data_IF_910924287975
#
_entry.id   IF_910924287975
#
_cell.length_a   1.000
_cell.length_b   1.000
_cell.length_c   1.000
_cell.angle_alpha   90.00
_cell.angle_beta   90.00
_cell.angle_gamma   90.00
#
_symmetry.space_group_name_H-M   'P 1'
#
loop_
_entity.id
_entity.type
_entity.pdbx_description
1 polymer ?
#
# COMPACT_ATOMS: atom_id res chain seq x y z
N UNK A 1 25.87 1.63 3.34
CA UNK A 1 24.96 0.85 3.53
C UNK A 1 23.37 1.57 3.77
N UNK A 2 22.23 0.65 3.37
CA UNK A 2 20.65 1.31 3.64
C UNK A 2 20.04 0.30 4.19
N UNK A 3 19.87 0.80 5.35
CA UNK A 3 18.53 0.09 6.65
C UNK A 3 17.16 0.99 5.98
N UNK A 4 16.59 -0.07 5.49
CA UNK A 4 15.14 0.42 5.27
C UNK A 4 14.14 -0.60 6.45
N UNK A 5 12.96 0.35 6.98
CA UNK A 5 12.38 0.53 8.24
C UNK A 5 11.28 0.38 7.93
N UNK A 6 10.30 -0.27 7.90
CA UNK A 6 8.50 -0.71 7.95
C UNK A 6 8.02 -0.91 8.96
N UNK A 7 7.09 0.30 9.84
CA UNK A 7 6.69 0.26 10.77
C UNK A 7 5.32 0.14 11.05
N UNK A 8 4.60 -0.27 11.57
CA UNK A 8 3.13 -0.36 11.41
C UNK A 8 2.47 -0.43 12.48
N UNK A 9 1.63 -0.85 13.14
CA UNK A 9 0.96 -0.57 14.27
C UNK A 9 0.65 -1.80 14.78
N UNK A 10 0.70 -3.13 14.27
CA UNK A 10 0.77 -4.53 14.28
C UNK A 10 2.03 -5.13 13.43
N UNK A 11 2.67 -4.29 13.27
CA UNK A 11 4.35 -4.93 12.54
C UNK A 11 5.48 -4.06 12.82
N UNK A 12 7.02 -4.59 13.15
CA UNK A 12 7.55 -4.03 12.18
C UNK A 12 8.83 -4.52 11.43
N UNK A 13 8.94 -4.44 10.44
CA UNK A 13 10.19 -4.97 9.96
C UNK A 13 11.90 -3.83 9.03
N UNK A 14 12.50 -4.27 9.58
CA UNK A 14 13.94 -4.01 8.97
C UNK A 14 14.69 -4.89 8.20
N UNK A 15 14.86 -4.33 6.69
CA UNK A 15 15.93 -4.97 5.86
C UNK A 15 17.57 -3.66 6.04
N UNK A 16 18.65 -4.31 6.11
CA UNK A 16 20.01 -4.18 5.69
C UNK A 16 20.40 -4.04 4.29
N UNK A 17 20.61 -3.17 3.20
CA UNK A 17 20.96 -3.55 2.21
C UNK A 17 22.41 -3.09 1.57
N UNK A 18 22.83 -3.50 1.06
CA UNK A 18 24.54 -3.52 0.55
C UNK A 18 24.13 -2.01 -0.61
N UNK A 19 25.23 -1.53 -0.64
CA UNK A 19 25.54 -0.32 -1.95
C UNK A 19 25.22 -0.91 -3.47
N UNK A 20 25.10 -2.39 -3.42
CA UNK A 20 24.07 -2.93 -4.53
C UNK A 20 23.00 -3.52 -4.44
N UNK A 21 22.36 -3.09 -3.34
CA UNK A 21 20.64 -3.91 -2.96
C UNK A 21 21.11 -5.02 -2.55
N UNK A 22 21.85 -5.78 -2.41
CA UNK A 22 21.98 -7.21 -1.81
C UNK A 22 21.70 -6.87 -0.18
N UNK A 23 20.54 -8.15 0.01
CA UNK A 23 20.39 -8.22 1.13
C UNK A 23 21.43 -8.81 2.50
N UNK A 24 21.87 -8.35 3.48
CA UNK A 24 22.68 -8.43 4.43
C UNK A 24 22.33 -8.45 5.72
N UNK A 25 21.01 -8.13 6.16
CA UNK A 25 20.44 -8.61 7.06
C UNK A 25 18.74 -7.99 7.19
N UNK A 26 17.94 -9.16 7.82
CA UNK A 26 16.52 -8.17 8.15
C UNK A 26 15.91 -9.44 8.80
N UNK A 27 14.72 -8.95 9.90
CA UNK A 27 13.93 -9.64 10.62
C UNK A 27 12.36 -8.73 10.26
N UNK A 28 11.59 -9.41 10.66
CA UNK A 28 10.30 -9.17 10.60
C UNK A 28 9.51 -9.67 12.36
N UNK A 29 8.87 -8.65 12.62
CA UNK A 29 8.51 -8.89 14.07
C UNK A 29 6.94 -8.48 13.97
N UNK A 30 6.26 -9.83 13.68
CA UNK A 30 4.84 -9.49 13.78
C UNK A 30 4.27 -9.17 15.13
N UNK A 31 3.08 -8.78 15.29
CA UNK A 31 2.35 -8.28 16.33
C UNK A 31 3.01 -7.98 17.29
N UNK A 32 3.97 -6.60 16.86
CA UNK A 32 4.75 -5.94 17.20
C UNK A 32 4.83 -4.22 17.00
N UNK A 33 4.46 -3.34 17.78
CA UNK A 33 4.39 -1.83 17.40
C UNK A 33 5.67 -1.42 17.94
N UNK A 34 6.39 -0.49 17.05
CA UNK A 34 7.82 0.35 17.25
C UNK A 34 7.67 0.85 19.27
N UNK A 35 9.36 0.08 19.67
CA UNK A 35 8.85 0.31 20.58
C UNK A 35 10.32 0.83 20.80
N UNK A 36 10.88 1.21 22.01
CA UNK A 36 12.31 1.83 22.42
C UNK A 36 13.13 0.29 22.48
N UNK A 37 12.26 -0.35 22.96
CA UNK A 37 13.03 -1.60 23.28
C UNK A 37 13.79 -2.36 22.33
N UNK A 38 12.34 -1.98 21.05
CA UNK A 38 12.30 -3.30 20.21
C UNK A 38 13.69 -2.09 19.15
N UNK A 39 14.11 -1.07 19.00
CA UNK A 39 15.03 -0.26 18.02
C UNK A 39 16.06 -0.34 19.24
N UNK A 40 16.47 -0.49 20.00
CA UNK A 40 17.71 -0.99 20.55
C UNK A 40 18.08 -2.53 20.41
N UNK A 41 17.35 -3.63 20.49
CA UNK A 41 17.36 -4.67 19.32
C UNK A 41 17.99 -5.35 18.20
N UNK A 42 17.65 -3.71 17.22
CA UNK A 42 18.07 -3.79 16.13
C UNK A 42 18.94 -3.02 16.08
N UNK A 43 19.22 -1.87 16.89
CA UNK A 43 20.55 -1.32 17.13
C UNK A 43 21.58 -2.51 17.36
N UNK A 44 21.60 -3.83 18.16
CA UNK A 44 22.62 -4.30 18.79
C UNK A 44 22.81 -5.78 18.06
N UNK A 45 21.72 -5.91 16.88
CA UNK A 45 22.05 -7.27 15.84
C UNK A 45 22.55 -6.45 14.79
N UNK A 46 22.76 -5.16 14.33
CA UNK A 46 23.13 -4.69 13.59
C UNK A 46 24.94 -4.22 13.56
N UNK A 47 25.44 -3.75 15.02
CA UNK A 47 25.93 -3.69 15.46
C UNK A 47 27.78 -3.91 14.90
N UNK A 48 27.67 -5.35 14.55
CA UNK A 48 28.58 -5.80 13.59
C UNK A 48 28.79 -5.01 12.40
N UNK A 49 27.86 -4.96 11.72
CA UNK A 49 27.80 -4.99 10.13
C UNK A 49 27.69 -2.80 9.88
N UNK A 50 27.95 -2.53 10.94
CA UNK A 50 27.61 -0.93 10.90
C UNK A 50 29.27 -0.13 11.26
N UNK A 51 29.96 -0.85 11.89
CA UNK A 51 31.33 -0.39 12.33
C UNK A 51 32.21 0.63 11.37
N UNK A 52 31.92 0.22 10.02
CA UNK A 52 32.64 1.39 9.25
C UNK A 52 31.83 1.84 8.21
N UNK A 53 31.12 1.85 7.85
CA UNK A 53 29.78 2.27 6.85
C UNK A 53 28.71 3.05 7.23
N UNK A 54 29.06 4.08 6.08
CA UNK A 54 28.14 5.43 6.06
C UNK A 54 26.48 4.18 5.73
N UNK A 55 25.27 5.21 6.96
CA UNK A 55 24.17 4.55 6.77
C UNK A 55 23.37 5.65 6.22
N UNK A 56 22.72 4.92 5.31
CA UNK A 56 21.06 5.74 5.08
C UNK A 56 20.44 4.99 5.60
N UNK A 57 19.09 5.55 6.62
CA UNK A 57 18.22 4.69 6.52
C UNK A 57 16.59 5.29 6.02
N UNK A 58 15.88 4.70 5.65
CA UNK A 58 14.68 4.34 4.75
C UNK A 58 13.54 4.38 5.76
N UNK A 59 12.84 5.30 6.13
CA UNK A 59 11.39 4.69 6.56
C UNK A 59 10.39 5.45 5.67
N UNK A 60 9.64 3.61 5.60
CA UNK A 60 8.46 3.76 5.41
C UNK A 60 7.33 5.12 6.25
N UNK A 61 6.63 5.91 5.19
CA UNK A 61 5.69 6.81 5.51
C UNK A 61 4.10 6.75 4.65
N UNK A 62 2.86 6.76 5.78
CA UNK A 62 1.93 5.87 4.74
C UNK A 62 1.39 7.63 3.52
N UNK A 63 1.48 8.84 4.69
CA UNK A 63 1.13 10.03 4.40
C UNK A 63 2.17 11.02 4.80
N UNK A 64 2.49 12.36 3.71
CA UNK A 64 3.09 13.00 4.05
C UNK A 64 1.96 14.64 3.70
N UNK A 65 1.08 14.43 3.84
CA UNK A 65 0.21 15.55 3.15
C UNK A 65 0.30 16.18 1.80
N UNK A 66 -0.05 16.84 1.33
CA UNK A 66 -0.02 17.35 -0.51
C UNK A 66 1.14 17.70 -0.41
N UNK A 67 2.44 18.04 0.37
CA UNK A 67 3.37 18.30 -0.63
C UNK A 67 4.73 17.28 -0.24
N UNK A 68 4.34 16.50 0.76
CA UNK A 68 5.86 15.22 0.48
C UNK A 68 5.63 14.45 0.03
N UNK A 69 5.68 14.23 -1.26
CA UNK A 69 5.05 13.14 -1.67
C UNK A 69 6.61 12.49 -2.78
N UNK A 70 7.88 12.90 -2.16
CA UNK A 70 9.26 12.16 -2.84
C UNK A 70 9.79 11.80 -2.04
N UNK A 71 10.91 10.77 -1.85
CA UNK A 71 11.76 10.35 -1.11
C UNK A 71 12.58 11.46 -0.92
N UNK A 72 12.81 11.81 0.55
CA UNK A 72 13.16 13.40 1.11
C UNK A 72 13.90 13.11 2.29
N UNK A 73 15.12 13.71 2.73
CA UNK A 73 15.67 13.78 4.15
C UNK A 73 14.76 14.04 5.10
N UNK A 74 14.91 13.39 6.15
CA UNK A 74 13.89 13.70 7.37
C UNK A 74 14.40 15.15 7.77
N UNK A 75 13.90 16.32 7.79
CA UNK A 75 14.06 17.41 8.98
C UNK A 75 13.23 17.85 9.77
N UNK A 76 13.25 18.46 10.55
CA UNK A 76 11.96 19.06 11.69
C UNK A 76 10.42 19.31 11.14
N UNK A 77 10.93 20.16 10.27
CA UNK A 77 9.74 20.47 8.80
C UNK A 77 8.99 18.99 8.26
N UNK A 78 9.74 18.08 7.86
CA UNK A 78 9.31 16.78 7.56
C UNK A 78 8.44 16.06 8.47
N UNK A 79 8.93 16.09 9.94
CA UNK A 79 8.29 15.31 10.81
C UNK A 79 7.07 16.00 11.21
N UNK A 80 7.51 17.47 11.35
CA UNK A 80 5.97 18.08 11.72
C UNK A 80 4.91 18.41 10.75
N UNK A 81 5.12 18.47 9.39
CA UNK A 81 4.03 17.77 8.15
C UNK A 81 3.46 16.30 8.46
N UNK A 82 4.37 15.36 8.74
CA UNK A 82 3.62 14.15 8.25
C UNK A 82 2.20 13.85 10.15
N UNK A 83 3.12 14.90 11.34
CA UNK A 83 2.39 14.74 12.26
C UNK A 83 1.08 15.69 11.86
N UNK A 84 0.95 16.49 11.34
CA UNK A 84 -0.15 17.10 10.99
C UNK A 84 -1.19 16.97 10.14
N UNK A 85 -0.89 15.90 9.24
CA UNK A 85 -1.60 14.59 8.03
C UNK A 85 -1.75 13.51 8.89
N UNK A 86 -1.30 13.39 10.23
CA UNK A 86 -1.58 11.89 10.81
C UNK A 86 -3.37 11.77 10.60
N UNK A 87 -4.57 12.29 11.25
CA UNK A 87 -5.17 11.97 10.76
C UNK A 87 -5.76 11.29 9.71
N UNK A 88 -5.14 11.50 8.43
CA UNK A 88 -5.42 10.94 7.05
C UNK A 88 -5.02 9.76 7.40
N UNK A 89 -4.33 9.01 7.87
CA UNK A 89 -3.50 7.39 7.82
C UNK A 89 -3.78 7.48 9.43
N UNK A 90 -4.38 7.40 10.44
CA UNK A 90 -4.14 6.79 11.70
C UNK A 90 -4.14 6.15 12.38
N UNK A 91 -4.17 4.74 11.54
CA UNK A 91 -3.35 3.45 11.94
C UNK A 91 -1.80 3.37 11.78
N UNK A 92 -1.74 4.78 11.12
CA UNK A 92 0.23 4.37 9.94
C UNK A 92 0.98 5.41 10.26
N UNK A 93 0.61 6.92 10.18
CA UNK A 93 1.45 7.66 10.71
C UNK A 93 2.11 7.94 11.62
N UNK A 94 1.37 8.11 13.08
CA UNK A 94 1.92 7.91 14.61
C UNK A 94 2.90 6.60 14.74
N UNK A 95 2.16 5.60 14.59
CA UNK A 95 3.61 4.53 14.12
C UNK A 95 5.08 4.36 13.38
N UNK A 96 4.85 5.27 12.00
CA UNK A 96 5.77 5.63 11.08
C UNK A 96 6.79 6.54 11.88
N UNK A 97 5.99 7.68 12.73
CA UNK A 97 6.54 8.85 13.32
C UNK A 97 7.51 8.19 14.55
N UNK A 98 6.62 7.25 14.96
CA UNK A 98 7.34 6.63 16.47
C UNK A 98 8.61 5.81 16.21
N UNK A 99 8.56 5.55 14.94
CA UNK A 99 9.93 4.69 14.46
C UNK A 99 10.57 5.63 14.21
N UNK A 100 10.67 6.50 13.41
CA UNK A 100 11.66 7.45 13.25
C UNK A 100 12.58 7.93 14.28
N UNK A 101 11.86 8.48 15.17
CA UNK A 101 12.15 8.78 16.80
C UNK A 101 13.09 7.81 17.61
N UNK A 102 12.82 6.63 17.00
CA UNK A 102 13.40 5.28 17.41
C UNK A 102 14.88 5.68 17.10
N UNK A 103 14.61 5.40 15.75
CA UNK A 103 15.66 5.13 14.79
C UNK A 103 17.01 6.23 15.14
N UNK A 104 16.22 7.75 15.15
CA UNK A 104 17.19 8.41 15.46
C UNK A 104 18.11 8.61 16.47
N UNK A 105 17.41 8.38 17.72
CA UNK A 105 18.25 7.80 18.37
C UNK A 105 19.31 6.94 18.69
N UNK A 106 19.05 5.58 17.94
CA UNK A 106 19.60 4.67 17.88
C UNK A 106 20.61 4.85 16.90
N UNK A 107 20.32 5.29 16.19
CA UNK A 107 21.66 5.88 15.25
C UNK A 107 21.46 7.29 14.51
N UNK A 108 22.46 8.14 15.21
CA UNK A 108 22.38 9.12 15.41
C UNK A 108 22.96 10.08 14.17
N UNK A 109 24.62 8.65 13.56
CA UNK A 109 25.07 9.76 12.87
C UNK A 109 24.65 9.28 10.91
N UNK A 110 23.51 8.03 10.99
CA UNK A 110 22.97 8.03 10.03
C UNK A 110 22.29 9.37 9.33
N UNK A 111 22.19 8.89 7.87
CA UNK A 111 21.41 9.78 7.06
C UNK A 111 19.70 9.44 7.33
N UNK A 112 18.55 10.04 7.94
CA UNK A 112 17.41 9.68 7.88
C UNK A 112 16.54 10.06 6.42
N UNK A 113 15.86 9.47 6.02
CA UNK A 113 14.84 9.71 4.62
C UNK A 113 13.60 9.19 4.96
N UNK A 114 12.51 9.80 4.31
CA UNK A 114 11.14 9.18 4.55
C UNK A 114 10.80 8.88 3.34
N UNK A 115 10.47 7.74 2.65
CA UNK A 115 9.69 7.21 1.48
C UNK A 115 8.28 6.99 2.02
N UNK A 116 7.86 7.54 1.01
CA UNK A 116 5.77 8.45 0.70
C UNK A 116 5.11 6.86 0.26
N UNK A 117 4.36 6.78 0.95
CA UNK A 117 3.30 5.19 0.09
C UNK A 117 2.02 5.84 -1.14
N UNK A 118 1.97 7.77 -0.72
CA UNK A 118 1.69 8.00 -2.23
C UNK A 118 2.72 8.88 -2.83
N UNK A 119 4.26 8.36 -3.08
CA UNK A 119 5.16 8.83 -4.30
C UNK A 119 4.88 8.38 -5.44
N UNK A 120 4.78 7.16 -5.29
CA UNK A 120 4.45 6.72 -6.60
C UNK A 120 3.29 7.28 -7.55
N UNK A 121 2.40 7.77 -6.90
CA UNK A 121 0.73 8.63 -7.69
C UNK A 121 1.11 9.91 -7.98
N UNK A 122 2.29 10.61 -7.37
CA UNK A 122 2.46 12.34 -7.62
C UNK A 122 2.52 12.62 -9.59
N UNK A 123 2.61 11.60 -10.08
CA UNK A 123 2.29 11.55 -11.77
C UNK A 123 1.10 11.22 -12.43
N UNK A 124 0.03 11.02 -11.08
CA UNK A 124 -1.40 10.88 -11.68
C UNK A 124 -1.51 12.19 -12.52
N UNK A 125 -2.40 12.12 -13.90
CA UNK A 125 -3.11 12.97 -14.50
C UNK A 125 -4.69 13.45 -13.62
N UNK A 126 -4.71 14.93 -13.98
CA UNK A 126 -5.23 15.50 -13.40
C UNK A 126 -7.11 15.11 -13.31
N UNK A 127 -7.31 14.27 -14.18
CA UNK A 127 -8.34 13.65 -14.53
C UNK A 127 -8.60 12.22 -13.49
N UNK A 128 -7.74 11.61 -13.31
CA UNK A 128 -7.85 10.69 -12.34
C UNK A 128 -7.43 11.34 -10.80
N UNK A 129 -6.70 11.96 -10.64
CA UNK A 129 -6.41 12.89 -9.14
C UNK A 129 -7.48 13.43 -8.86
N UNK A 130 -8.52 14.23 -9.58
CA UNK A 130 -9.85 15.10 -9.11
C UNK A 130 -10.68 14.24 -9.01
N UNK A 131 -11.29 14.85 -7.86
CA UNK A 131 -13.19 14.46 -7.49
C UNK A 131 -13.84 15.23 -8.02
N UNK A 132 -15.06 14.46 -8.79
CA UNK A 132 -16.00 15.58 -9.29
C UNK A 132 -17.05 16.38 -8.07
N UNK A 133 -15.98 17.10 -7.72
CA UNK A 133 -17.13 18.52 -6.38
C UNK A 133 -16.31 19.53 -6.83
N UNK A 134 -16.97 20.53 -5.94
CA UNK A 134 -16.50 21.76 -6.45
C UNK A 134 -14.83 22.20 -6.37
N UNK A 135 -14.13 22.39 -7.76
CA UNK A 135 -12.75 22.94 -7.57
C UNK A 135 -12.17 23.59 -6.54
N UNK A 136 -13.13 24.58 -5.74
CA UNK A 136 -12.38 25.05 -4.36
C UNK A 136 -11.98 24.08 -3.44
N UNK A 137 -12.16 22.54 -3.51
CA UNK A 137 -12.20 21.86 -2.25
C UNK A 137 -10.34 21.38 -2.59
N UNK A 138 -10.54 20.84 -4.07
CA UNK A 138 -8.82 20.89 -3.99
C UNK A 138 -8.16 21.88 -3.87
N UNK A 139 -8.33 22.85 -4.41
CA UNK A 139 -7.37 24.22 -4.24
C UNK A 139 -7.05 24.50 -2.72
N UNK A 140 -8.35 24.46 -1.89
CA UNK A 140 -8.65 24.98 -0.51
C UNK A 140 -7.77 23.77 0.57
N UNK A 141 -8.89 22.55 0.47
CA UNK A 141 -8.19 21.94 1.05
C UNK A 141 -7.64 20.51 0.94
N UNK A 142 -6.73 20.39 -0.60
CA UNK A 142 -5.93 19.36 -1.04
C UNK A 142 -7.36 17.82 -0.86
N UNK A 143 -8.44 17.97 -1.07
CA UNK A 143 -8.72 16.96 -1.77
C UNK A 143 -8.95 16.61 -2.95
N UNK A 144 -8.17 15.24 -2.90
CA UNK A 144 -7.90 14.71 -4.17
C UNK A 144 -7.60 13.46 -4.05
N UNK A 145 -7.25 12.48 -5.24
CA UNK A 145 -6.66 10.68 -4.74
C UNK A 145 -5.15 11.28 -4.81
N UNK A 146 -4.95 10.85 -3.70
CA UNK A 146 -3.38 10.59 -3.13
C UNK A 146 -2.53 9.14 -3.54
N UNK A 147 -3.90 7.66 -3.25
CA UNK A 147 -3.24 7.08 -3.88
C UNK A 147 -2.01 6.09 -2.00
N UNK A 148 -2.17 5.01 -2.59
CA UNK A 148 -1.58 4.27 -1.58
C UNK A 148 -0.97 2.99 -1.62
N UNK A 149 -0.46 2.33 -0.77
CA UNK A 149 0.97 1.43 -1.15
C UNK A 149 1.67 1.27 -2.68
N UNK A 150 1.98 2.44 -2.72
CA UNK A 150 2.76 3.30 -3.98
C UNK A 150 4.54 2.68 -3.95
N UNK A 151 4.92 2.18 -2.71
CA UNK A 151 5.92 1.27 -2.90
C UNK A 151 5.77 0.04 -3.14
N UNK A 152 4.89 -0.65 -3.18
CA UNK A 152 4.70 -1.67 -3.89
C UNK A 152 4.20 -1.83 -4.33
N UNK A 153 3.59 -1.05 -5.35
CA UNK A 153 3.04 -0.96 -7.09
C UNK A 153 3.79 -0.77 -7.91
N UNK A 154 5.42 0.42 -7.08
CA UNK A 154 7.00 0.78 -7.50
C UNK A 154 7.58 -0.47 -8.01
N UNK A 155 7.12 -1.07 -6.93
CA UNK A 155 8.65 -2.53 -6.89
C UNK A 155 7.62 -3.08 -7.62
N UNK A 156 6.33 -3.46 -7.90
CA UNK A 156 5.55 -4.82 -8.87
C UNK A 156 6.12 -4.39 -9.90
N UNK A 157 5.93 -3.11 -10.64
CA UNK A 157 6.22 -2.06 -12.07
C UNK A 157 7.80 -2.39 -12.13
N UNK A 158 8.45 -2.16 -11.66
CA UNK A 158 10.11 -2.23 -11.26
C UNK A 158 10.59 -4.31 -11.89
N UNK A 159 9.93 -4.57 -11.14
CA UNK A 159 10.52 -6.19 -11.29
C UNK A 159 9.55 -7.11 -12.62
N UNK A 160 8.21 -6.17 -12.76
CA UNK A 160 7.61 -6.46 -13.63
C UNK A 160 8.58 -6.32 -14.88
N UNK A 161 9.15 -4.41 -15.19
CA UNK A 161 9.99 -4.34 -16.16
C UNK A 161 11.33 -5.17 -16.66
N UNK A 162 11.96 -5.96 -15.47
CA UNK A 162 13.14 -6.97 -15.48
C UNK A 162 12.67 -7.93 -16.06
N UNK A 163 11.85 -8.51 -15.52
CA UNK A 163 10.84 -9.97 -16.02
C UNK A 163 10.72 -10.23 -17.62
N UNK A 164 9.69 -8.93 -17.94
CA UNK A 164 9.39 -8.63 -19.45
C UNK A 164 10.82 -7.92 -20.07
N UNK A 165 11.53 -7.64 -19.52
CA UNK A 165 13.14 -7.18 -20.46
C UNK A 165 12.05 -5.72 -21.38
N UNK A 166 10.88 -5.33 -20.52
CA UNK A 166 10.39 -3.87 -21.32
C UNK A 166 10.96 -2.45 -20.74
N UNK A 167 11.47 -1.43 -21.38
CA UNK A 167 11.85 -0.37 -20.58
C UNK A 167 10.41 -0.04 -19.67
N UNK A 168 9.62 0.73 -20.82
CA UNK A 168 8.29 1.18 -20.72
C UNK A 168 6.92 0.74 -21.12
N UNK A 169 7.00 -0.43 -19.93
CA UNK A 169 5.85 -1.31 -19.82
C UNK A 169 4.70 -0.87 -19.33
N UNK A 170 3.38 -1.27 -19.71
CA UNK A 170 1.97 -0.85 -19.61
C UNK A 170 1.74 -2.04 -18.44
N UNK A 171 1.17 -2.19 -17.30
CA UNK A 171 1.01 -2.54 -16.09
C UNK A 171 -0.47 -2.42 -15.51
N UNK A 172 -1.18 -3.49 -15.50
CA UNK A 172 -1.98 -3.61 -14.36
C UNK A 172 -1.54 -4.28 -13.12
N UNK A 173 -1.03 -3.21 -12.00
CA UNK A 173 -0.65 -3.91 -10.57
C UNK A 173 -1.63 -3.83 -9.70
N UNK A 174 -1.75 -5.07 -8.86
CA UNK A 174 -2.48 -5.87 -7.70
C UNK A 174 -1.94 -5.94 -6.43
N UNK A 175 -1.79 -5.16 -5.40
CA UNK A 175 -1.49 -5.35 -4.22
C UNK A 175 -2.28 -5.31 -3.12
N UNK A 176 -2.51 -7.01 -3.10
CA UNK A 176 -3.53 -7.84 -2.60
C UNK A 176 -3.92 -8.48 -1.09
N UNK A 177 -4.18 -8.04 0.25
CA UNK A 177 -4.02 -8.23 1.38
C UNK A 177 -4.72 -7.58 2.63
N UNK A 178 -4.59 -7.72 3.95
CA UNK A 178 -5.21 -6.96 4.62
C UNK A 178 -5.85 -5.28 3.80
N UNK A 179 -4.93 -4.43 3.59
CA UNK A 179 -5.30 -3.54 2.35
C UNK A 179 -4.96 -3.98 1.21
N UNK A 180 -5.44 -3.81 0.26
CA UNK A 180 -5.73 -4.25 -0.91
C UNK A 180 -6.34 -2.91 -2.12
N UNK A 181 -5.25 -2.68 -3.20
CA UNK A 181 -5.64 -1.70 -3.53
C UNK A 181 -4.95 -1.97 -5.51
N UNK A 182 -5.38 -1.52 -6.36
CA UNK A 182 -4.67 -1.79 -8.03
C UNK A 182 -4.60 -0.84 -8.49
N UNK A 183 -3.83 -0.69 -9.38
CA UNK A 183 -3.14 0.74 -10.47
C UNK A 183 -3.20 0.31 -11.80
N UNK A 184 -3.26 1.28 -12.62
CA UNK A 184 -2.62 1.07 -13.71
C UNK A 184 -1.49 2.34 -13.99
N UNK A 185 -0.55 1.22 -14.70
CA UNK A 185 0.50 1.95 -14.89
C UNK A 185 0.60 2.34 -16.72
N UNK A 186 1.21 2.94 -17.16
CA UNK A 186 1.13 3.19 -18.46
C UNK A 186 2.63 3.83 -18.77
N UNK A 187 3.22 3.32 -19.66
CA UNK A 187 5.17 3.62 -20.15
C UNK A 187 5.79 4.05 -18.64
N UNK A 188 5.68 3.17 -17.05
CA UNK A 188 6.05 3.03 -16.16
C UNK A 188 5.63 3.87 -15.43
N UNK A 189 4.98 4.69 -15.62
CA UNK A 189 4.53 5.59 -14.92
C UNK A 189 2.98 5.15 -14.43
N UNK A 190 2.49 5.53 -12.95
CA UNK A 190 1.44 5.35 -12.49
C UNK A 190 0.17 6.57 -13.21
N UNK A 191 -1.07 6.38 -13.71
CA UNK A 191 -1.45 6.90 -14.41
C UNK A 191 -3.11 6.79 -13.34
N UNK A 192 -3.38 5.55 -12.41
CA UNK A 192 -4.87 5.75 -12.24
C UNK A 192 -4.31 4.85 -10.63
N UNK A 193 -5.36 4.81 -9.86
CA UNK A 193 -4.70 3.73 -8.54
C UNK A 193 -6.31 4.00 -7.56
N UNK A 194 -6.73 2.96 -7.33
CA UNK A 194 -8.23 2.55 -6.80
C UNK A 194 -8.10 3.11 -5.42
N UNK A 195 -7.22 3.39 -4.45
CA UNK A 195 -7.57 4.48 -3.17
C UNK A 195 -7.21 5.71 -3.43
N UNK A 196 -7.98 6.70 -2.66
CA UNK A 196 -8.60 7.60 -2.96
C UNK A 196 -7.76 8.60 -1.98
N UNK A 197 -8.86 9.71 -1.75
CA UNK A 197 -8.00 10.29 -0.57
C UNK A 197 -7.35 9.87 0.62
N UNK A 198 -8.27 8.85 0.61
CA UNK A 198 -7.52 7.83 2.08
C UNK A 198 -7.29 6.48 1.54
N UNK A 199 -6.84 5.21 2.48
CA UNK A 199 -6.34 4.20 1.93
C UNK A 199 -8.25 3.46 1.99
N UNK A 200 -9.47 4.29 1.53
CA UNK A 200 -10.67 3.44 1.99
C UNK A 200 -11.07 2.98 0.88
N UNK A 201 -11.07 4.17 -0.07
CA UNK A 201 -11.82 4.00 -1.51
C UNK A 201 -10.67 2.55 -1.77
N UNK A 202 -11.55 2.19 -2.88
CA UNK A 202 -11.85 1.49 -4.18
C UNK A 202 -11.80 -0.35 -3.64
N UNK A 203 -10.70 -0.97 -3.69
CA UNK A 203 -11.32 -2.71 -3.50
C UNK A 203 -11.84 -2.81 -2.06
N UNK A 204 -12.94 -3.97 -2.39
CA UNK A 204 -13.19 -4.34 -0.78
C UNK A 204 -12.13 -5.28 -0.32
N UNK A 205 -11.66 -4.69 0.91
CA UNK A 205 -10.45 -5.67 1.47
C UNK A 205 -10.93 -6.54 2.74
N UNK A 206 -10.02 -6.69 3.91
CA UNK A 206 -10.01 -7.56 4.69
C UNK A 206 -11.42 -6.81 5.49
N UNK A 207 -10.70 -5.27 6.19
CA UNK A 207 -12.00 -5.26 7.26
C UNK A 207 -12.72 -3.73 6.31
N UNK A 208 -11.83 -3.21 5.23
CA UNK A 208 -12.59 -2.36 4.98
C UNK A 208 -13.61 -2.29 3.99
N UNK A 209 -14.66 -1.45 3.44
CA UNK A 209 -15.66 -1.63 2.29
C UNK A 209 -15.12 -1.41 0.93
N UNK A 210 -14.29 -0.25 1.02
CA UNK A 210 -13.93 -0.12 -0.78
C UNK A 210 -14.84 1.07 -1.45
N UNK A 211 -15.28 0.93 -2.14
CA UNK A 211 -16.01 1.83 -2.77
C UNK A 211 -17.65 1.39 -2.35
N UNK A 212 -18.26 2.52 -1.76
CA UNK A 212 -19.58 2.64 -1.61
C UNK A 212 -20.43 4.05 -2.34
N UNK A 213 -21.67 4.12 -2.37
CA UNK A 213 -22.48 4.93 -2.38
C UNK A 213 -22.28 6.22 -1.39
N UNK A 214 -22.08 7.26 -1.46
CA UNK A 214 -22.09 8.15 -0.84
C UNK A 214 -23.58 8.63 0.32
N UNK A 215 -24.18 8.34 -0.88
CA UNK A 215 -25.74 8.85 -0.43
C UNK A 215 -26.21 7.43 0.37
N UNK A 216 -25.74 6.22 0.77
CA UNK A 216 -25.53 5.20 1.91
C UNK A 216 -25.42 6.42 3.09
N UNK A 217 -24.30 6.99 3.37
CA UNK A 217 -23.64 8.09 4.39
C UNK A 217 -24.63 9.33 4.24
N UNK A 218 -24.79 10.06 3.19
CA UNK A 218 -26.00 10.63 3.56
C UNK A 218 -27.36 11.02 4.02
N UNK A 219 -28.15 9.44 3.44
CA UNK A 219 -29.66 9.23 3.68
C UNK A 219 -30.03 8.33 4.34
N UNK A 220 -29.07 7.22 4.87
CA UNK A 220 -29.05 6.03 5.86
C UNK A 220 -27.98 6.39 7.10
N UNK A 221 -28.54 7.67 7.31
CA UNK A 221 -27.35 7.57 8.60
C UNK A 221 -28.65 7.92 9.60
N UNK A 222 -29.35 7.10 10.66
CA UNK A 222 -30.06 7.92 11.96
C UNK A 222 -29.11 8.73 12.95
N UNK A 223 -30.43 10.04 12.99
CA UNK A 223 -29.56 10.94 13.82
C UNK A 223 -28.52 10.95 14.58
N UNK A 224 -28.29 9.52 15.43
CA UNK A 224 -27.59 9.25 16.51
C UNK A 224 -25.86 8.54 15.84
N UNK A 225 -25.73 8.17 14.73
CA UNK A 225 -24.42 8.00 13.49
C UNK A 225 -24.28 9.31 13.38
N UNK A 226 -22.79 9.11 14.00
CA UNK A 226 -21.80 10.52 13.39
C UNK A 226 -20.64 10.24 12.34
N UNK A 227 -20.25 10.63 12.15
CA UNK A 227 -18.42 10.60 11.12
C UNK A 227 -17.99 9.37 12.05
N UNK A 228 -17.49 9.69 13.12
CA UNK A 228 -16.52 8.37 13.62
C UNK A 228 -17.54 6.94 13.97
N UNK A 229 -18.82 6.72 13.77
CA UNK A 229 -19.54 5.47 13.50
C UNK A 229 -19.20 5.12 12.32
N UNK A 230 -19.90 6.18 11.50
CA UNK A 230 -19.00 5.42 9.81
C UNK A 230 -17.56 5.25 9.64
N UNK A 231 -16.62 6.15 10.02
CA UNK A 231 -15.39 5.71 10.14
C UNK A 231 -14.94 4.33 10.99
N UNK A 232 -15.72 4.06 12.01
CA UNK A 232 -15.64 2.65 12.64
C UNK A 232 -15.78 1.61 11.73
N UNK A 233 -17.12 1.72 11.27
CA UNK A 233 -18.12 0.82 10.15
C UNK A 233 -17.19 0.87 9.04
N UNK A 234 -16.46 1.72 8.38
CA UNK A 234 -16.08 1.35 6.77
C UNK A 234 -14.64 1.03 7.05
N UNK A 235 -14.18 0.82 7.91
CA UNK A 235 -12.48 0.67 8.12
C UNK A 235 -12.18 -0.74 9.07
N UNK A 236 -13.22 -0.72 9.87
CA UNK A 236 -12.75 -2.07 10.75
C UNK A 236 -14.06 -3.34 10.91
N UNK A 237 -15.12 -2.76 10.49
CA UNK A 237 -16.37 -3.62 10.37
C UNK A 237 -16.63 -4.16 8.72
N UNK A 238 -16.62 -3.72 7.99
CA UNK A 238 -16.41 -3.90 7.01
C UNK A 238 -15.59 -4.75 5.50
N UNK A 239 -15.77 -5.42 4.54
CA UNK A 239 -14.93 -6.03 3.65
C UNK A 239 -15.36 -7.49 3.85
N UNK A 240 -14.25 -8.32 3.42
CA UNK A 240 -14.44 -9.30 3.64
C UNK A 240 -14.91 -10.16 5.13
N UNK A 241 -14.54 -9.39 6.20
CA UNK A 241 -15.14 -9.58 7.90
C UNK A 241 -15.97 -9.73 7.63
N UNK A 242 -16.96 -8.04 7.71
CA UNK A 242 -17.77 -7.86 7.63
C UNK A 242 -19.10 -9.06 7.18
N UNK A 243 -18.91 -8.97 5.75
CA UNK A 243 -19.66 -10.18 4.80
C UNK A 243 -19.81 -11.60 5.23
N UNK A 244 -18.60 -11.80 5.78
CA UNK A 244 -17.75 -13.40 6.17
C UNK A 244 -18.04 -13.73 7.69
N UNK A 245 -18.08 -12.85 8.59
CA UNK A 245 -17.94 -13.31 9.92
C UNK A 245 -16.34 -14.08 9.95
N UNK A 246 -15.24 -14.42 9.05
CA UNK A 246 -14.68 -15.06 9.10
C UNK A 246 -13.81 -14.49 10.41
N UNK A 247 -12.85 -14.95 10.65
CA UNK A 247 -11.57 -14.83 11.40
C UNK A 247 -10.32 -13.82 10.56
N UNK A 248 -9.81 -14.13 9.42
CA UNK A 248 -8.33 -14.08 8.80
C UNK A 248 -8.89 -14.73 6.79
N UNK A 249 -8.14 -14.66 6.45
CA UNK A 249 -8.35 -15.13 4.90
C UNK A 249 -8.41 -15.92 4.64
N UNK A 250 -7.49 -17.19 5.19
CA UNK A 250 -7.06 -18.64 5.38
C UNK A 250 -8.72 -19.11 5.92
N UNK A 251 -9.41 -18.53 7.45
CA UNK A 251 -10.45 -18.98 7.26
C UNK A 251 -11.58 -18.99 6.08
N UNK A 252 -11.96 -17.98 5.70
CA UNK A 252 -12.09 -17.39 4.68
C UNK A 252 -12.06 -18.88 3.54
N UNK A 253 -11.11 -19.10 3.00
CA UNK A 253 -10.96 -19.70 1.87
C UNK A 253 -11.35 -21.38 2.25
N UNK A 254 -11.00 -21.50 3.78
CA UNK A 254 -11.49 -22.86 4.38
C UNK A 254 -13.26 -22.88 4.48
N UNK A 255 -13.79 -21.90 4.95
CA UNK A 255 -15.08 -22.27 5.21
C UNK A 255 -16.22 -22.24 3.53
N UNK A 256 -15.30 -21.32 2.61
CA UNK A 256 -15.70 -21.48 1.16
C UNK A 256 -15.47 -23.10 1.05
N UNK A 257 -14.79 -23.42 0.94
CA UNK A 257 -14.40 -24.76 0.48
C UNK A 257 -15.44 -26.12 0.69
N UNK A 258 -15.56 -25.52 2.46
CA UNK A 258 -16.92 -26.17 2.90
C UNK A 258 -18.25 -25.49 2.44
N UNK A 259 -18.61 -25.09 1.60
CA UNK A 259 -19.76 -24.56 1.17
C UNK A 259 -20.63 -23.36 1.94
N UNK A 260 -19.49 -22.77 2.92
CA UNK A 260 -19.98 -21.44 3.80
C UNK A 260 -21.01 -20.53 3.00
N UNK A 261 -22.26 -20.10 2.79
CA UNK A 261 -22.52 -19.22 2.02
C UNK A 261 -22.11 -17.99 1.96
N UNK A 262 -22.06 -17.53 3.57
CA UNK A 262 -21.06 -16.17 3.60
C UNK A 262 -19.91 -15.87 2.98
N UNK A 263 -19.33 -16.89 3.12
CA UNK A 263 -17.62 -17.28 2.97
C UNK A 263 -17.42 -16.90 0.90
N UNK A 264 -18.70 -17.56 0.87
CA UNK A 264 -18.70 -17.46 -1.00
C UNK A 264 -19.18 -16.19 -1.07
N UNK A 265 -20.11 -15.29 -0.77
CA UNK A 265 -20.30 -14.59 -0.78
C UNK A 265 -19.62 -13.34 -0.70
N UNK A 266 -18.65 -13.43 0.20
CA UNK A 266 -17.51 -12.25 0.35
C UNK A 266 -16.51 -12.22 -0.71
N UNK A 267 -16.28 -13.56 -0.61
CA UNK A 267 -15.24 -13.95 -1.70
C UNK A 267 -15.64 -13.22 -2.71
N UNK A 268 -16.84 -14.21 -3.78
CA UNK A 268 -17.52 -13.70 -4.53
C UNK A 268 -17.70 -11.98 -5.00
N UNK A 269 -17.82 -11.21 -3.96
CA UNK A 269 -17.83 -10.19 -4.07
C UNK A 269 -17.00 -9.47 -3.90
N UNK A 270 -15.59 -9.66 -3.48
CA UNK A 270 -14.45 -9.47 -3.49
C UNK A 270 -13.56 -9.13 -4.95
N UNK A 271 -13.67 -10.90 -5.37
CA UNK A 271 -13.02 -11.10 -6.66
C UNK A 271 -13.77 -10.16 -7.79
N UNK A 272 -15.19 -10.17 -7.75
CA UNK A 272 -15.91 -9.48 -9.24
C UNK A 272 -15.20 -7.80 -8.18
N UNK A 273 -15.30 -7.10 -7.56
CA UNK A 273 -14.73 -5.49 -7.49
C UNK A 273 -13.37 -5.84 -7.95
N UNK A 274 -12.48 -6.85 -8.03
CA UNK A 274 -11.16 -6.74 -8.42
C UNK A 274 -11.35 -6.76 -10.16
N UNK A 275 -11.88 -7.49 -10.57
CA UNK A 275 -12.68 -7.73 -11.82
C UNK A 275 -13.30 -6.43 -13.00
N UNK A 276 -14.08 -5.69 -11.90
CA UNK A 276 -13.90 -4.81 -12.36
C UNK A 276 -13.39 -3.26 -12.25
N UNK A 277 -12.33 -3.08 -11.81
CA UNK A 277 -11.13 -2.00 -11.50
C UNK A 277 -9.97 -3.00 -12.48
N UNK A 278 -10.33 -4.26 -12.90
CA UNK A 278 -9.13 -4.63 -13.84
C UNK A 278 -9.33 -4.02 -15.30
N UNK A 279 -11.19 -4.23 -15.62
CA UNK A 279 -11.77 -3.77 -16.74
C UNK A 279 -11.97 -2.49 -16.94
N UNK A 280 -11.64 -1.50 -15.64
CA UNK A 280 -11.54 -0.01 -15.77
C UNK A 280 -10.50 0.34 -16.39
N UNK A 281 -9.76 -0.34 -15.32
CA UNK A 281 -7.79 -0.17 -16.14
C UNK A 281 -7.35 -0.45 -17.08
N UNK A 282 -7.81 -1.48 -17.43
CA UNK A 282 -7.50 -2.04 -19.13
C UNK A 282 -8.24 -0.84 -20.02
N UNK A 283 -9.36 -0.34 -19.82
CA UNK A 283 -9.78 0.48 -20.90
C UNK A 283 -8.67 2.05 -20.50
N UNK A 284 -8.75 2.50 -19.36
CA UNK A 284 -7.85 3.33 -19.25
C UNK A 284 -6.54 3.40 -20.11
N UNK A 285 -5.91 2.14 -20.26
CA UNK A 285 -4.69 1.56 -20.81
C UNK A 285 -5.39 1.50 -22.24
N UNK A 286 -6.13 1.68 -22.76
CA UNK A 286 -6.65 1.61 -24.32
C UNK A 286 -6.21 0.19 -24.35
N UNK A 287 -6.60 -0.53 -23.80
CA UNK A 287 -6.21 -2.06 -24.09
C UNK A 287 -5.02 -2.55 -24.32
N UNK A 288 -3.68 -1.58 -24.13
CA UNK A 288 -2.60 -2.25 -23.95
C UNK A 288 -2.05 -2.83 -22.55
N UNK A 289 -2.09 -3.64 -22.70
CA UNK A 289 -1.78 -4.57 -20.88
C UNK A 289 -0.55 -5.56 -21.93
N UNK A 290 0.91 -5.25 -21.17
CA UNK A 290 1.71 -6.13 -20.99
C UNK A 290 1.88 -7.15 -20.37
N UNK A 291 1.37 -6.66 -18.68
CA UNK A 291 1.40 -7.52 -18.13
C UNK A 291 0.16 -7.18 -16.87
N UNK A 292 -0.57 -8.51 -16.06
CA UNK A 292 -0.98 -8.29 -14.77
C UNK A 292 -0.26 -8.54 -13.72
N UNK A 293 -0.42 -8.31 -12.97
CA UNK A 293 0.93 -8.10 -11.51
C UNK A 293 0.48 -8.49 -10.39
N UNK A 294 0.47 -9.03 -9.70
CA UNK A 294 -0.15 -9.82 -8.35
C UNK A 294 0.69 -9.63 -7.24
N UNK A 295 0.74 -9.06 -6.55
CA UNK A 295 1.12 -9.00 -4.96
C UNK A 295 0.62 -9.05 -3.82
N UNK A 296 1.36 -8.52 -2.73
CA UNK A 296 0.58 -8.95 -1.23
C UNK A 296 0.09 -10.31 -0.95
N UNK A 297 -0.12 -10.04 0.33
CA UNK A 297 0.10 -11.54 1.34
C UNK A 297 -0.77 -12.12 0.21
N UNK A 298 -2.08 -11.41 -0.39
CA UNK A 298 -3.09 -12.66 -1.18
C UNK A 298 -2.90 -12.48 -2.16
N UNK A 299 -2.21 -11.93 -2.98
CA UNK A 299 -2.27 -11.96 -4.44
C UNK A 299 -1.13 -12.56 -4.91
N UNK A 300 -0.09 -12.55 -4.48
CA UNK A 300 0.73 -13.41 -4.20
C UNK A 300 0.83 -15.09 -3.59
N UNK A 301 0.77 -15.02 -2.79
CA UNK A 301 0.32 -15.92 -1.59
C UNK A 301 -0.54 -17.32 -2.27
N UNK A 302 -1.77 -16.72 -2.79
CA UNK A 302 -3.13 -17.44 -2.95
C UNK A 302 -3.57 -17.58 -5.47
N UNK A 303 -3.03 -18.55 -5.29
CA UNK A 303 -3.29 -19.09 -6.18
C UNK A 303 -4.63 -19.13 -6.88
N UNK A 304 -5.61 -19.46 -5.70
CA UNK A 304 -7.33 -19.63 -6.03
C UNK A 304 -8.09 -18.59 -6.26
N UNK A 305 -7.77 -17.38 -5.38
CA UNK A 305 -7.96 -15.96 -5.67
C UNK A 305 -7.53 -15.42 -6.92
N UNK A 306 -6.10 -16.04 -7.13
CA UNK A 306 -5.57 -15.19 -8.32
C UNK A 306 -6.26 -15.91 -10.32
N UNK A 307 -6.75 -16.89 -9.71
CA UNK A 307 -7.42 -17.84 -10.93
C UNK A 307 -8.77 -17.35 -11.07
N UNK A 308 -9.41 -17.32 -9.74
CA UNK A 308 -10.78 -16.47 -9.72
C UNK A 308 -10.60 -15.39 -10.43
N UNK A 309 -10.20 -14.41 -9.79
CA UNK A 309 -10.07 -12.83 -11.22
C UNK A 309 -9.89 -13.04 -12.44
N UNK A 310 -9.07 -14.28 -12.66
CA UNK A 310 -8.59 -13.86 -14.31
C UNK A 310 -9.77 -14.37 -14.86
N UNK A 311 -10.28 -16.01 -14.06
CA UNK A 311 -11.49 -16.66 -15.30
C UNK A 311 -12.65 -15.53 -15.60
N UNK A 312 -12.98 -14.51 -14.97
CA UNK A 312 -13.74 -13.54 -15.30
C UNK A 312 -13.50 -12.89 -15.95
N UNK A 313 -12.14 -12.44 -17.33
CA UNK A 313 -11.82 -11.66 -17.83
C UNK A 313 -11.37 -12.15 -19.07
N UNK A 314 -12.36 -12.35 -20.25
CA UNK A 314 -11.44 -13.14 -21.25
C UNK A 314 -10.60 -12.47 -22.00
N UNK A 315 -10.67 -10.78 -22.03
CA UNK A 315 -9.13 -10.11 -22.29
C UNK A 315 -8.67 -10.27 -21.89
N UNK A 316 -8.35 -10.80 -21.16
CA UNK A 316 -6.77 -11.18 -20.20
C UNK A 316 -6.18 -12.31 -20.65
N UNK A 317 -6.49 -13.08 -21.83
CA UNK A 317 -6.27 -14.11 -22.50
C UNK A 317 -4.75 -14.16 -23.03
N UNK A 318 -4.77 -13.38 -23.41
CA UNK A 318 -3.25 -13.24 -23.98
C UNK A 318 -1.98 -12.03 -23.13
N UNK A 319 -2.62 -11.75 -21.83
CA UNK A 319 -1.43 -10.84 -20.99
C UNK A 319 -1.10 -11.51 -20.24
N UNK A 320 0.17 -11.25 -20.46
CA UNK A 320 0.76 -11.99 -19.14
C UNK A 320 0.51 -11.75 -17.58
N UNK A 321 0.54 -12.83 -17.11
CA UNK A 321 0.07 -12.83 -15.34
C UNK A 321 1.67 -13.13 -14.35
N UNK A 322 2.00 -12.14 -13.62
CA UNK A 322 3.18 -11.98 -13.18
C UNK A 322 2.74 -12.20 -11.90
N UNK A 323 3.35 -12.80 -10.96
CA UNK A 323 3.52 -12.96 -9.09
C UNK A 323 4.67 -12.46 -8.67
N UNK A 324 4.78 -11.46 -8.20
CA UNK A 324 5.94 -10.93 -7.68
C UNK A 324 5.61 -10.89 -5.76
N UNK A 325 6.54 -11.68 -4.82
CA UNK A 325 6.69 -11.24 -3.68
C UNK A 325 6.87 -10.29 -3.26
N UNK A 326 6.22 -9.47 -2.34
CA UNK A 326 6.19 -7.98 -2.01
C UNK A 326 7.83 -7.93 -1.30
N UNK A 327 7.90 -6.99 -1.41
CA UNK A 327 9.57 -6.39 -1.18
C UNK A 327 9.51 -4.85 -1.37
N UNK A 328 8.65 -4.21 -0.27
CA UNK A 328 8.71 -2.52 -0.41
C UNK A 328 10.07 -2.34 0.93
N UNK A 329 10.82 -2.63 1.42
CA UNK A 329 11.91 -2.59 2.24
C UNK A 329 13.03 -2.46 0.98
N UNK A 330 13.08 -3.17 -0.11
CA UNK A 330 14.13 -3.14 -1.27
C UNK A 330 13.84 -1.92 -2.06
N UNK A 331 12.31 -1.54 -1.94
CA UNK A 331 12.16 -0.27 -3.24
C UNK A 331 12.52 0.84 -2.48
N UNK A 332 12.08 0.99 -0.81
CA UNK A 332 12.77 1.90 -0.62
C UNK A 332 14.15 2.06 -0.03
N UNK A 333 15.28 0.89 -0.18
CA UNK A 333 16.90 1.45 -0.47
C UNK A 333 16.95 1.54 -1.99
N UNK A 334 15.91 0.96 -2.72
CA UNK A 334 16.37 1.26 -4.03
C UNK A 334 15.84 3.30 -4.23
N UNK A 335 15.04 4.01 -3.59
CA UNK A 335 14.78 5.37 -3.93
C UNK A 335 15.63 6.10 -3.35
N UNK A 336 16.11 5.55 -1.90
CA UNK A 336 16.75 6.52 -1.06
C UNK A 336 18.25 6.27 -1.12
N UNK A 337 18.73 4.98 -2.32
CA UNK A 337 20.32 5.19 -3.08
C UNK A 337 20.48 6.41 -3.92
N UNK A 338 19.50 6.61 -4.54
CA UNK A 338 19.61 7.66 -5.50
C UNK A 338 20.11 9.60 -4.99
N UNK A 339 19.60 9.45 -3.70
CA UNK A 339 19.90 10.38 -2.80
C UNK A 339 21.08 10.99 -1.78
#
# INVERSE_FOLDING_TARGET
>A
MILSINAGSTSVKYRLFSSKLALVAGEDFPDTAPSKKLFHQIARLLESQLKQNRLKIAHRVVHGGPHLRHPMKITPYVVKTIKNHAHLAPLHNPFNLKAIEFARRYFPNAAHFAVFDTGFFRTLPLVAELYPIPLSFYKKYGIERYGFHGIAHAYCAEIAKQKLKLTRPNLITLHLGGGSSITAVKRARAIDTSMGYSPLEGLMMWSRAGDIDPGVLVSSTPKNFGAKFWNNVLNYESGLKGISGCRDYLDLLHKRALGHHTAKLAFDMFVYRIQKYIGAYYAALNGSVDAIVFSGKIGAGDAITRRAVCDGLPFLKNVAKLVVEPNEEWMMAKLVQKL
#
